data_IF_966093464174
#
_entry.id   IF_966093464174
#
_cell.length_a   1.000
_cell.length_b   1.000
_cell.length_c   1.000
_cell.angle_alpha   90.00
_cell.angle_beta   90.00
_cell.angle_gamma   90.00
#
_symmetry.space_group_name_H-M   'P 1'
#
loop_
_entity.id
_entity.type
_entity.pdbx_description
1 polymer ?
#
# COMPACT_ATOMS: atom_id res chain seq x y z
N UNK A 1 -5.10 -12.37 10.98
CA UNK A 1 -5.67 -11.34 10.32
C UNK A 1 -6.62 -12.05 9.93
N UNK A 2 -7.85 -11.55 9.45
CA UNK A 2 -8.77 -11.96 8.93
C UNK A 2 -8.57 -12.65 7.90
N UNK A 3 -9.48 -13.63 6.74
CA UNK A 3 -8.47 -13.13 5.23
C UNK A 3 -9.25 -13.10 4.43
N UNK A 4 -10.77 -12.32 4.87
CA UNK A 4 -11.54 -11.30 3.88
C UNK A 4 -10.69 -10.01 4.41
N UNK A 5 -10.48 -9.76 5.17
CA UNK A 5 -9.60 -8.34 5.15
C UNK A 5 -8.68 -8.42 4.84
N UNK A 6 -8.00 -8.93 4.69
CA UNK A 6 -6.47 -9.36 3.93
C UNK A 6 -6.79 -9.27 2.37
N UNK A 7 -7.88 -9.94 1.77
CA UNK A 7 -8.45 -9.82 0.42
C UNK A 7 -8.49 -8.50 0.12
N UNK A 8 -9.75 -7.35 0.95
CA UNK A 8 -10.60 -6.22 0.55
C UNK A 8 -8.92 -5.11 0.86
N UNK A 9 -7.94 -5.47 2.03
CA UNK A 9 -6.98 -4.40 1.88
C UNK A 9 -6.23 -4.44 0.30
N UNK A 10 -5.95 -5.71 0.37
CA UNK A 10 -4.57 -5.76 -1.02
C UNK A 10 -5.76 -5.18 -2.70
N UNK A 11 -6.70 -5.54 -2.60
CA UNK A 11 -7.39 -5.14 -3.58
C UNK A 11 -7.93 -3.52 -3.67
N UNK A 12 -7.79 -2.50 -2.62
CA UNK A 12 -7.87 -1.45 -2.34
C UNK A 12 -6.65 -0.99 -2.36
N UNK A 13 -5.50 -1.32 -2.14
CA UNK A 13 -4.25 -0.79 -2.13
C UNK A 13 -3.76 -1.11 -3.83
N UNK A 14 -3.80 -1.87 -4.76
CA UNK A 14 -4.08 -2.39 -5.76
C UNK A 14 -4.66 -1.17 -7.13
N UNK A 15 -5.98 -1.35 -6.49
CA UNK A 15 -6.66 -0.52 -7.28
C UNK A 15 -6.64 0.90 -7.12
N UNK A 16 -6.16 1.67 -5.90
CA UNK A 16 -5.84 3.02 -6.11
C UNK A 16 -4.62 3.38 -6.97
N UNK A 17 -3.32 2.49 -6.50
CA UNK A 17 -2.12 2.45 -6.97
C UNK A 17 -2.26 2.45 -8.52
N UNK A 18 -2.61 1.33 -9.26
CA UNK A 18 -3.01 1.71 -10.96
C UNK A 18 -3.39 2.99 -11.26
N UNK A 19 -4.89 3.39 -10.00
CA UNK A 19 -5.70 4.70 -10.67
C UNK A 19 -4.48 5.71 -10.63
N UNK A 20 -4.32 5.81 -9.67
CA UNK A 20 -3.22 7.44 -9.56
C UNK A 20 -1.91 7.19 -8.30
N UNK A 21 -1.54 6.13 -8.24
CA UNK A 21 0.51 5.86 -8.03
C UNK A 21 -0.57 5.86 -6.29
N UNK A 22 0.94 5.70 -5.92
CA UNK A 22 0.95 5.88 -4.25
C UNK A 22 0.65 7.01 -3.73
N UNK A 23 0.68 8.39 -4.35
CA UNK A 23 0.17 9.17 -4.02
C UNK A 23 -1.37 9.66 -3.76
N UNK A 24 -2.08 8.89 -4.79
CA UNK A 24 -3.95 8.75 -4.68
C UNK A 24 -3.62 7.43 -3.64
N UNK A 25 -3.03 6.68 -3.41
CA UNK A 25 -3.42 5.65 -2.33
C UNK A 25 -3.17 6.21 -0.74
N UNK A 26 -2.49 6.85 -0.24
CA UNK A 26 -1.97 7.81 0.59
C UNK A 26 -2.89 9.23 0.85
N UNK A 27 -3.38 9.74 -0.12
CA UNK A 27 -4.10 10.56 -0.04
C UNK A 27 -5.82 9.87 -0.22
N UNK A 28 -6.24 8.91 -0.46
CA UNK A 28 -7.72 8.63 -0.13
C UNK A 28 -7.53 7.81 1.50
N UNK A 29 -8.36 7.24 1.58
CA UNK A 29 -9.18 6.11 2.62
C UNK A 29 -8.20 4.80 2.81
N UNK A 30 -7.75 4.33 1.61
CA UNK A 30 -7.22 3.19 1.76
C UNK A 30 -5.93 3.68 2.51
N UNK A 31 -5.40 4.57 2.32
CA UNK A 31 -3.85 5.14 2.88
C UNK A 31 -4.21 4.62 4.66
N UNK A 32 -5.76 4.72 5.46
CA UNK A 32 -5.43 4.54 6.95
C UNK A 32 -4.71 2.99 6.87
N UNK A 33 -4.80 2.14 5.96
CA UNK A 33 -4.50 0.96 6.25
C UNK A 33 -3.14 0.71 5.43
N UNK A 34 -2.43 1.59 5.46
CA UNK A 34 -1.14 1.20 5.31
C UNK A 34 -0.58 0.55 6.25
N UNK A 35 -0.34 0.18 7.11
CA UNK A 35 0.41 -0.71 7.79
C UNK A 35 -0.18 -2.30 7.56
N UNK A 36 -1.41 -2.04 7.72
CA UNK A 36 -2.57 -3.06 7.44
C UNK A 36 -2.30 -4.23 5.92
N UNK A 37 -2.08 -3.47 5.03
CA UNK A 37 -1.76 -3.59 3.74
C UNK A 37 -0.31 -4.28 3.83
N UNK A 38 0.97 -3.83 4.31
CA UNK A 38 2.16 -4.44 4.83
C UNK A 38 1.56 -5.93 5.06
N UNK A 39 0.89 -6.14 6.07
CA UNK A 39 0.79 -7.21 6.70
C UNK A 39 0.07 -8.03 6.22
N UNK A 40 -1.03 -7.53 5.48
CA UNK A 40 -1.50 -8.39 4.71
C UNK A 40 -0.88 -9.43 3.46
N UNK A 41 -0.23 -8.51 2.46
CA UNK A 41 0.94 -8.42 1.81
C UNK A 41 2.12 -9.67 1.90
N UNK A 42 2.60 -9.80 3.42
CA UNK A 42 3.46 -10.72 3.77
C UNK A 42 2.04 -12.03 4.06
N UNK A 43 1.40 -11.42 4.30
CA UNK A 43 0.79 -12.91 4.78
C UNK A 43 0.24 -13.71 3.73
N UNK A 44 -0.01 -13.08 2.64
CA UNK A 44 0.33 -13.85 1.33
C UNK A 44 1.24 -14.47 0.53
N UNK A 45 2.25 -14.05 0.78
CA UNK A 45 3.54 -14.26 0.27
C UNK A 45 3.46 -13.23 -0.73
N UNK A 46 3.49 -11.92 -1.10
CA UNK A 46 3.42 -11.08 -2.02
C UNK A 46 4.61 -10.04 -1.26
N UNK A 47 5.85 -10.41 -1.32
CA UNK A 47 7.40 -10.09 -0.87
C UNK A 47 7.97 -8.89 -1.21
N UNK A 48 7.22 -8.78 -2.50
CA UNK A 48 8.06 -7.89 -3.41
C UNK A 48 7.21 -6.66 -3.18
N UNK A 49 5.89 -6.65 -3.35
CA UNK A 49 4.71 -5.42 -3.22
C UNK A 49 5.17 -4.96 -2.02
N UNK A 50 4.75 -5.85 -0.41
CA UNK A 50 5.38 -5.28 0.57
C UNK A 50 6.32 -4.51 0.77
N UNK A 51 7.35 -4.66 0.27
CA UNK A 51 8.57 -4.06 0.29
C UNK A 51 8.60 -2.61 -0.13
N UNK A 52 8.07 -2.57 -1.22
CA UNK A 52 7.59 -1.53 -1.63
C UNK A 52 6.77 -0.69 -0.99
N UNK A 53 5.50 -1.09 -0.45
CA UNK A 53 4.67 -0.48 0.35
C UNK A 53 5.55 -0.27 1.62
N UNK A 54 6.50 -0.54 2.37
CA UNK A 54 7.15 -0.46 3.74
C UNK A 54 8.20 0.82 3.38
N UNK A 55 9.17 0.93 1.79
CA UNK A 55 9.49 1.94 1.35
C UNK A 55 9.30 3.19 1.24
N UNK A 56 7.38 3.22 0.76
CA UNK A 56 6.74 4.00 1.16
C UNK A 56 6.17 4.59 2.04
N UNK A 57 5.49 3.76 3.28
CA UNK A 57 5.29 4.20 4.19
C UNK A 57 6.62 4.58 5.60
N UNK A 58 8.42 4.42 5.38
CA UNK A 58 8.90 4.72 5.68
C UNK A 58 9.61 6.81 5.59
N UNK A 59 8.98 6.82 4.02
CA UNK A 59 8.93 8.76 3.78
C UNK A 59 8.31 8.95 4.70
N UNK A 60 7.47 8.62 5.43
CA UNK A 60 6.74 9.44 6.32
C UNK A 60 7.33 9.65 7.85
N UNK A 61 6.95 10.79 8.53
CA UNK A 61 7.76 10.97 9.68
C UNK A 61 8.00 9.52 11.05
N UNK A 62 8.84 9.32 11.57
CA UNK A 62 9.00 7.51 12.22
C UNK A 62 8.36 6.55 11.44
N UNK A 63 8.61 6.21 10.04
CA UNK A 63 7.95 5.63 9.35
C UNK A 63 5.80 5.32 10.10
N UNK A 64 5.30 6.00 10.13
CA UNK A 64 4.25 6.08 10.61
C UNK A 64 3.49 6.68 9.91
N UNK A 65 2.67 6.51 8.81
CA UNK A 65 1.14 6.58 7.98
C UNK A 65 0.23 7.01 9.25
N UNK A 66 -0.39 8.36 9.44
CA UNK A 66 -1.53 8.47 10.24
C UNK A 66 -2.84 7.61 9.93
N UNK A 67 -3.50 7.21 10.54
CA UNK A 67 -4.73 6.99 10.57
C UNK A 67 -5.83 8.41 10.08
N UNK A 68 -5.73 9.41 10.61
CA UNK A 68 -6.47 10.01 10.66
C UNK A 68 -6.24 11.17 9.16
N UNK A 69 -7.16 11.39 7.90
CA UNK A 69 -7.18 11.69 6.92
C UNK A 69 -6.41 13.28 7.00
N UNK A 70 -6.68 13.98 7.96
CA UNK A 70 -6.15 15.64 7.73
C UNK A 70 -4.53 15.49 8.21
N UNK A 71 -4.44 14.76 9.12
CA UNK A 71 -3.21 14.84 9.81
C UNK A 71 -1.65 14.58 8.36
N UNK A 72 -2.39 13.03 7.75
CA UNK A 72 -1.80 12.71 6.83
C UNK A 72 -1.58 13.00 5.49
N UNK A 73 -2.70 14.26 5.21
CA UNK A 73 -2.61 15.14 4.07
C UNK A 73 -1.60 16.37 4.35
N UNK A 74 -1.84 17.08 5.66
CA UNK A 74 -0.80 18.14 6.17
C UNK A 74 1.03 17.42 5.67
N UNK A 75 1.08 16.26 6.03
CA UNK A 75 2.08 15.41 6.03
C UNK A 75 2.77 15.20 4.48
N UNK A 76 1.96 14.94 3.51
CA UNK A 76 2.07 14.64 2.68
C UNK A 76 2.15 16.04 1.73
N UNK A 77 1.94 17.31 2.07
CA UNK A 77 1.80 18.69 1.31
C UNK A 77 3.23 19.13 1.84
N UNK A 78 3.54 18.78 3.00
CA UNK A 78 5.02 18.88 3.28
C UNK A 78 5.75 18.17 2.25
N UNK A 79 5.67 16.98 2.28
CA UNK A 79 6.50 16.19 1.89
C UNK A 79 7.13 15.66 -0.31
N UNK A 80 5.74 16.16 -0.21
CA UNK A 80 5.87 16.04 -1.82
C UNK A 80 5.40 16.91 -2.29
N UNK A 81 5.47 18.08 -2.18
CA UNK A 81 4.98 19.64 -2.76
C UNK A 81 4.83 19.51 -4.39
N UNK A 82 5.44 18.58 -4.97
CA UNK A 82 4.97 18.17 -6.51
C UNK A 82 4.69 17.40 -6.88
N UNK A 83 4.65 15.95 -5.96
CA UNK A 83 3.70 14.59 -6.35
C UNK A 83 4.39 13.82 -6.98
N UNK A 84 5.72 14.01 -6.62
CA UNK A 84 6.74 12.80 -7.61
C UNK A 84 7.45 11.94 -6.14
N UNK A 85 7.09 12.33 -4.34
CA UNK A 85 7.83 11.57 -3.69
C UNK A 85 7.71 10.14 -3.95
N UNK A 86 6.89 9.43 -4.31
CA UNK A 86 6.67 8.12 -4.94
C UNK A 86 7.12 7.50 -6.08
N UNK A 87 7.66 8.05 -6.53
CA UNK A 87 7.44 7.80 -8.17
C UNK A 87 8.60 6.52 -8.33
N UNK A 88 9.52 6.29 -7.63
CA UNK A 88 10.57 5.12 -7.70
C UNK A 88 9.54 3.65 -7.09
N UNK A 89 8.97 4.01 -6.33
CA UNK A 89 7.91 2.71 -5.60
C UNK A 89 6.89 2.44 -6.85
N UNK A 90 6.10 3.40 -7.28
CA UNK A 90 5.17 3.03 -8.47
C UNK A 90 5.81 2.74 -9.79
N UNK A 91 6.69 3.03 -10.20
CA UNK A 91 7.62 2.51 -11.03
C UNK A 91 7.98 0.76 -11.12
N UNK A 92 7.99 0.49 -9.54
CA UNK A 92 8.69 -0.76 -8.71
C UNK A 92 7.15 -1.68 -9.15
N UNK A 93 6.12 -0.63 -8.78
CA UNK A 93 5.07 -1.94 -8.37
C UNK A 93 4.13 -2.34 -9.63
N UNK A 94 4.39 -1.32 -10.61
CA UNK A 94 3.94 -1.51 -11.71
C UNK A 94 5.16 -2.94 -12.80
N UNK A 95 6.11 -3.05 -11.96
CA UNK A 95 6.53 -4.40 -12.66
C UNK A 95 6.11 -5.63 -12.43
N UNK A 96 4.93 -5.53 -11.64
CA UNK A 96 4.06 -6.81 -11.12
C UNK A 96 4.36 -7.88 -10.52
N UNK A 97 5.66 -8.05 -9.89
CA UNK A 97 6.57 -9.25 -9.66
C UNK A 97 5.55 -10.35 -8.63
N UNK A 98 4.82 -9.84 -8.02
CA UNK A 98 3.90 -10.65 -7.13
C UNK A 98 3.01 -10.84 -8.06
N UNK A 99 2.20 -11.76 -8.26
CA UNK A 99 0.84 -12.18 -8.62
C UNK A 99 -0.17 -11.95 -8.04
N UNK A 100 -1.04 -10.89 -7.28
CA UNK A 100 -1.76 -10.50 -6.30
C UNK A 100 -2.81 -11.04 -6.30
N UNK A 101 -3.46 -11.26 -7.54
CA UNK A 101 -4.87 -12.03 -7.33
C UNK A 101 -4.83 -13.46 -6.95
N UNK A 102 -3.70 -13.66 -7.72
CA UNK A 102 -3.43 -15.55 -7.61
C UNK A 102 -3.09 -15.93 -6.01
N UNK A 103 -1.66 -14.94 -5.69
CA UNK A 103 -1.77 -15.12 -4.55
C UNK A 103 -2.63 -15.10 -3.13
N UNK A 104 -3.53 -14.24 -3.29
CA UNK A 104 -4.95 -14.07 -2.51
C UNK A 104 -5.98 -15.22 -2.39
N UNK A 105 -6.04 -15.75 -3.97
CA UNK A 105 -6.97 -17.15 -3.90
C UNK A 105 -5.85 -18.35 -3.48
N UNK A 106 -4.68 -18.44 -3.64
CA UNK A 106 -4.21 -19.35 -2.87
C UNK A 106 -3.80 -19.07 -1.35
N UNK A 107 -4.11 -18.07 -0.91
CA UNK A 107 -4.24 -18.15 0.90
C UNK A 107 -5.79 -17.67 1.42
N UNK A 108 -6.85 -17.74 0.11
CA UNK A 108 -8.37 -17.97 0.62
C UNK A 108 -8.57 -19.56 0.99
N UNK A 109 -8.00 -20.24 -0.29
CA UNK A 109 -8.03 -21.72 -0.11
C UNK A 109 -7.22 -22.45 0.86
N UNK A 110 -6.42 -21.69 1.54
CA UNK A 110 -5.43 -22.63 2.57
C UNK A 110 -6.47 -22.99 3.86
N UNK A 111 -6.30 -24.17 4.33
CA UNK A 111 -7.03 -24.68 5.34
C UNK A 111 -6.36 -24.03 7.13
#
# INVERSE_FOLDING_TARGET
MNKLDAQSVIEELEAEINNGGLDQYFTNSAGDRAHQAVRALRAVRAEHTATIIERAIAKFPNALVPGERDLRLDILEDLSPHGDLFAAEDAAFLEYRDDLAGLVAAYLERT
#
